data_IF_924658514868
#
_entry.id   IF_924658514868
#
_cell.length_a   1.000
_cell.length_b   1.000
_cell.length_c   1.000
_cell.angle_alpha   90.00
_cell.angle_beta   90.00
_cell.angle_gamma   90.00
#
_symmetry.space_group_name_H-M   'P 1'
#
loop_
_entity.id
_entity.type
_entity.pdbx_description
1 polymer ?
#
# COMPACT_ATOMS: atom_id res chain seq x y z
N UNK A 1 -13.33 -4.08 22.29
CA UNK A 1 -13.25 -3.89 21.65
C UNK A 1 -11.33 -3.71 20.86
N UNK A 2 -11.46 -2.41 22.11
CA UNK A 2 -9.99 -2.09 21.98
C UNK A 2 -9.07 -3.09 22.85
N UNK A 3 -9.16 -4.50 23.28
CA UNK A 3 -8.35 -5.52 24.00
C UNK A 3 -7.97 -6.36 23.18
N UNK A 4 -8.42 -6.53 21.80
CA UNK A 4 -7.32 -7.54 21.04
C UNK A 4 -6.17 -7.35 20.57
N UNK A 5 -5.01 -7.63 20.90
CA UNK A 5 -3.79 -7.52 20.13
C UNK A 5 -3.62 -7.47 18.70
N UNK A 6 -3.35 -6.52 18.53
CA UNK A 6 -2.86 -6.00 16.71
C UNK A 6 -1.80 -6.90 16.89
N UNK A 7 -1.48 -7.25 15.14
CA UNK A 7 -0.28 -7.56 15.07
C UNK A 7 0.71 -6.87 14.34
N UNK A 8 1.74 -6.63 14.47
CA UNK A 8 2.94 -5.80 13.36
C UNK A 8 3.33 -7.22 12.64
N UNK A 9 3.75 -6.58 11.51
CA UNK A 9 4.48 -7.65 10.44
C UNK A 9 5.52 -6.81 9.68
N UNK A 10 6.68 -6.62 9.79
CA UNK A 10 7.73 -6.21 9.27
C UNK A 10 8.60 -7.11 8.05
N UNK A 11 8.61 -6.57 6.94
CA UNK A 11 8.99 -7.54 6.17
C UNK A 11 9.63 -6.87 5.01
N UNK A 12 10.62 -7.25 4.05
CA UNK A 12 11.12 -6.93 2.94
C UNK A 12 10.65 -7.48 0.93
N UNK A 13 9.54 -8.36 1.30
CA UNK A 13 9.28 -8.77 0.08
C UNK A 13 8.95 -7.11 -1.08
N UNK A 14 9.23 -7.57 -2.44
CA UNK A 14 9.22 -7.19 -3.62
C UNK A 14 7.27 -6.53 -3.57
N UNK A 15 7.53 -5.10 -3.94
CA UNK A 15 6.26 -5.37 -4.23
C UNK A 15 5.45 -5.95 -5.01
N UNK A 16 6.36 -6.55 -6.23
CA UNK A 16 5.45 -7.48 -7.09
C UNK A 16 4.99 -8.71 -6.12
N UNK A 17 5.58 -9.15 -5.66
CA UNK A 17 4.92 -10.73 -5.33
C UNK A 17 4.13 -10.12 -3.60
N UNK A 18 4.66 -9.05 -3.19
CA UNK A 18 3.09 -8.44 -1.90
C UNK A 18 2.43 -8.21 -2.54
N UNK A 19 1.99 -7.71 -3.35
CA UNK A 19 0.56 -7.28 -3.99
C UNK A 19 -0.13 -8.44 -4.64
N UNK A 20 0.52 -9.38 -5.33
CA UNK A 20 -0.37 -10.22 -5.90
C UNK A 20 -0.31 -11.81 -5.01
N UNK A 21 0.17 -11.86 -3.59
CA UNK A 21 0.49 -13.67 -2.58
C UNK A 21 0.19 -12.43 -1.44
N UNK A 22 0.97 -12.01 -0.85
CA UNK A 22 1.05 -11.61 0.67
C UNK A 22 -0.03 -10.93 0.92
N UNK A 23 -0.61 -9.66 0.14
CA UNK A 23 -1.57 -8.50 0.76
C UNK A 23 -2.99 -9.20 1.02
N UNK A 24 -3.13 -10.06 -0.45
CA UNK A 24 -4.40 -10.67 -0.32
C UNK A 24 -4.54 -12.05 0.64
N UNK A 25 -3.73 -12.21 0.55
CA UNK A 25 -3.92 -13.85 1.78
C UNK A 25 -3.67 -13.54 2.95
N UNK A 26 -3.67 -12.04 3.56
CA UNK A 26 -3.46 -11.27 4.90
C UNK A 26 -4.84 -10.34 5.15
N UNK A 27 -5.32 -9.84 4.15
CA UNK A 27 -6.96 -9.97 3.86
C UNK A 27 -7.79 -10.45 4.25
N UNK A 28 -7.26 -11.85 3.71
CA UNK A 28 -8.73 -13.06 3.30
C UNK A 28 -8.56 -12.92 5.22
N UNK A 29 -7.15 -13.55 5.58
CA UNK A 29 -7.32 -14.09 7.04
C UNK A 29 -7.30 -13.15 8.09
N UNK A 30 -7.71 -11.75 7.81
CA UNK A 30 -8.12 -10.78 8.74
C UNK A 30 -9.68 -10.82 8.76
N UNK A 31 -10.59 -10.94 7.45
CA UNK A 31 -11.93 -10.86 7.22
C UNK A 31 -12.52 -12.15 7.79
N UNK A 32 -11.51 -13.47 7.29
CA UNK A 32 -12.43 -14.75 7.71
C UNK A 32 -11.97 -14.51 9.21
N UNK A 33 -11.17 -13.60 10.09
CA UNK A 33 -10.92 -13.77 11.83
C UNK A 33 -10.12 -14.92 12.01
N UNK A 34 -9.47 -15.40 11.35
CA UNK A 34 -8.44 -16.26 11.25
C UNK A 34 -7.05 -15.38 11.93
N UNK A 35 -6.78 -14.30 11.49
CA UNK A 35 -5.60 -13.13 12.15
C UNK A 35 -6.49 -12.16 13.07
N UNK A 36 -5.88 -11.18 13.66
CA UNK A 36 -5.90 -10.10 14.31
C UNK A 36 -5.94 -8.88 13.16
N UNK A 37 -6.02 -8.09 13.95
CA UNK A 37 -5.88 -6.55 13.11
C UNK A 37 -4.46 -6.69 12.54
N UNK A 38 -4.14 -6.41 11.75
CA UNK A 38 -2.56 -6.70 11.24
C UNK A 38 -1.91 -5.32 10.87
N UNK A 39 -0.99 -4.82 11.23
CA UNK A 39 -0.05 -3.46 10.92
C UNK A 39 0.83 -3.90 9.52
N UNK A 40 1.20 -4.20 8.81
CA UNK A 40 2.30 -4.17 8.03
C UNK A 40 2.87 -3.30 7.49
N UNK A 41 4.65 -3.19 7.34
CA UNK A 41 5.49 -2.34 6.85
C UNK A 41 6.21 -3.12 6.03
N UNK A 42 6.23 -3.00 5.05
CA UNK A 42 6.89 -3.84 3.25
C UNK A 42 8.11 -2.71 3.27
N UNK A 43 9.19 -3.47 3.10
CA UNK A 43 10.98 -2.34 2.84
C UNK A 43 10.95 -3.15 1.38
N UNK A 44 10.66 -2.54 0.38
CA UNK A 44 10.97 -3.50 -0.73
C UNK A 44 12.11 -4.05 -1.17
N UNK A 45 12.53 -5.12 -1.04
CA UNK A 45 13.96 -5.25 -0.99
C UNK A 45 14.74 -5.26 -3.00
N UNK A 46 13.52 -4.91 -3.50
CA UNK A 46 14.23 -5.32 -5.36
C UNK A 46 13.12 -3.95 -5.76
N UNK A 47 13.41 -3.48 -7.05
CA UNK A 47 12.73 -3.00 -7.77
C UNK A 47 11.35 -3.84 -8.33
N UNK A 48 10.13 -3.37 -8.23
CA UNK A 48 9.54 -4.06 -9.04
C UNK A 48 8.04 -3.05 -9.34
N UNK A 49 7.30 -4.02 -10.06
CA UNK A 49 5.83 -3.18 -10.74
C UNK A 49 5.02 -3.98 -10.62
N UNK A 50 3.98 -3.24 -10.17
CA UNK A 50 2.38 -3.89 -10.23
C UNK A 50 1.65 -3.27 -11.56
N UNK A 51 0.62 -3.93 -11.91
CA UNK A 51 -0.43 -3.15 -12.82
C UNK A 51 -1.50 -3.85 -12.80
N UNK A 52 -2.49 -2.96 -12.68
CA UNK A 52 -4.27 -3.25 -12.33
C UNK A 52 -4.24 -4.00 -13.65
N UNK A 53 -5.90 -5.42 -12.90
CA UNK A 53 -6.43 -6.16 -13.36
C UNK A 53 -6.90 -5.67 -14.86
N UNK A 54 -7.04 -4.43 -15.11
CA UNK A 54 -7.34 -4.40 -16.94
C UNK A 54 -6.63 -3.46 -17.87
N UNK A 55 -4.96 -3.47 -17.25
CA UNK A 55 -4.04 -3.44 -18.02
C UNK A 55 -3.51 -4.03 -19.05
N UNK A 56 -2.95 -3.77 -20.20
CA UNK A 56 -2.41 -4.68 -21.37
C UNK A 56 -0.98 -3.80 -20.44
N UNK A 57 -0.25 -5.59 -20.18
CA UNK A 57 1.24 -5.16 -19.71
C UNK A 57 2.11 -4.45 -20.87
N UNK A 58 1.47 -4.66 -22.24
CA UNK A 58 2.16 -4.29 -23.35
C UNK A 58 2.31 -2.70 -23.89
N UNK A 59 1.41 -2.17 -23.14
CA UNK A 59 0.84 -0.30 -23.28
C UNK A 59 1.35 0.22 -21.96
N UNK A 60 1.10 -0.32 -20.80
CA UNK A 60 1.56 0.04 -19.69
C UNK A 60 3.24 -0.22 -19.35
N UNK A 61 3.40 -1.10 -19.95
CA UNK A 61 5.12 -1.15 -19.64
C UNK A 61 5.99 -0.94 -20.40
N UNK A 62 7.77 -0.78 -20.18
CA UNK A 62 8.75 -1.00 -21.10
C UNK A 62 9.46 -2.14 -21.07
N UNK A 63 8.51 -3.21 -21.62
CA UNK A 63 9.13 -4.85 -21.25
C UNK A 63 10.73 -5.42 -21.71
N UNK A 64 11.09 -4.89 -22.40
CA UNK A 64 12.46 -4.59 -22.72
C UNK A 64 13.32 -4.17 -21.72
N UNK A 65 13.21 -2.41 -21.05
CA UNK A 65 13.79 -2.38 -19.86
C UNK A 65 13.54 -2.93 -19.03
N UNK A 66 12.07 -3.46 -18.82
CA UNK A 66 11.91 -4.51 -17.45
C UNK A 66 12.73 -5.54 -17.27
N UNK A 67 12.85 -6.24 -18.35
CA UNK A 67 13.69 -7.39 -18.93
C UNK A 67 15.11 -7.33 -18.30
N UNK A 68 15.77 -6.03 -19.60
CA UNK A 68 17.12 -5.29 -19.18
C UNK A 68 17.72 -5.23 -17.82
N UNK A 69 16.99 -4.14 -17.19
CA UNK A 69 17.28 -4.22 -16.07
C UNK A 69 17.15 -4.92 -14.89
N UNK A 70 16.31 -6.02 -14.87
CA UNK A 70 15.84 -6.90 -13.97
C UNK A 70 14.82 -6.40 -12.89
N UNK A 71 13.92 -5.68 -13.75
CA UNK A 71 12.60 -4.81 -12.59
C UNK A 71 11.26 -6.25 -13.23
N UNK A 72 10.81 -6.91 -11.93
CA UNK A 72 10.09 -7.93 -12.21
C UNK A 72 8.47 -7.27 -12.00
N UNK A 73 7.59 -7.95 -13.04
CA UNK A 73 6.24 -7.10 -12.49
C UNK A 73 5.39 -7.56 -12.85
N UNK A 74 4.37 -8.16 -11.50
CA UNK A 74 3.19 -8.95 -12.00
C UNK A 74 1.91 -8.13 -12.11
N UNK A 75 0.34 -8.57 -12.71
CA UNK A 75 -0.67 -7.90 -12.77
C UNK A 75 -1.51 -8.62 -11.17
N UNK A 76 -1.84 -7.72 -10.77
CA UNK A 76 -2.98 -7.40 -9.29
C UNK A 76 -4.20 -7.53 -9.56
N UNK A 77 -5.09 -8.62 -8.52
CA UNK A 77 -6.42 -8.82 -8.93
C UNK A 77 -7.34 -7.55 -8.88
N UNK A 78 -7.00 -6.98 -8.36
CA UNK A 78 -7.47 -5.09 -7.71
C UNK A 78 -7.51 -4.03 -9.07
N UNK A 79 -8.01 -3.07 -9.44
CA UNK A 79 -8.21 -2.46 -10.35
C UNK A 79 -6.92 -0.68 -9.68
N UNK A 80 -6.83 0.27 -10.81
CA UNK A 80 -5.80 1.15 -10.71
C UNK A 80 -4.57 1.10 -11.47
N UNK A 81 -4.39 2.09 -11.78
CA UNK A 81 -2.70 1.98 -12.76
C UNK A 81 -2.01 1.56 -12.11
N UNK A 82 -0.29 1.12 -12.91
CA UNK A 82 0.56 0.96 -12.77
C UNK A 82 1.69 1.55 -11.57
N UNK A 83 2.60 1.06 -10.62
CA UNK A 83 3.12 1.37 -9.87
C UNK A 83 4.12 1.10 -9.82
N UNK A 84 5.00 1.61 -9.60
CA UNK A 84 6.45 0.93 -9.38
C UNK A 84 6.92 1.22 -8.32
N UNK A 85 7.74 0.71 -7.51
CA UNK A 85 8.17 0.57 -6.27
C UNK A 85 9.44 0.10 -6.15
N UNK A 86 10.32 1.46 -5.83
CA UNK A 86 12.18 1.28 -5.58
C UNK A 86 12.59 0.76 -4.70
N UNK A 87 13.49 -0.34 -4.55
CA UNK A 87 14.22 -0.60 -3.61
C UNK A 87 14.69 0.03 -2.38
N UNK A 88 14.67 -0.09 -1.49
CA UNK A 88 14.64 0.79 0.00
C UNK A 88 13.17 1.84 0.26
N UNK A 89 12.07 1.72 -0.72
CA UNK A 89 10.61 2.30 -0.83
C UNK A 89 9.89 1.21 0.39
N UNK A 90 8.89 1.77 0.90
CA UNK A 90 7.90 1.20 2.18
C UNK A 90 6.47 1.76 1.58
N UNK A 91 5.58 0.35 2.22
CA UNK A 91 4.70 0.56 2.50
C UNK A 91 3.96 0.51 3.80
N UNK A 92 3.02 1.17 4.44
CA UNK A 92 2.06 0.53 5.96
C UNK A 92 1.09 0.33 5.50
N UNK A 93 0.74 -0.77 5.74
CA UNK A 93 -1.10 -1.44 5.59
C UNK A 93 -1.73 -1.48 6.94
N UNK A 94 -2.28 -1.34 6.82
CA UNK A 94 -3.87 -1.49 7.58
C UNK A 94 -4.45 -2.75 7.11
N UNK A 95 -4.55 -3.85 7.84
CA UNK A 95 -5.81 -5.01 7.05
C UNK A 95 -6.87 -5.01 8.58
N UNK A 96 -7.33 -4.42 8.53
CA UNK A 96 -8.49 -3.83 9.40
C UNK A 96 -10.00 -4.82 9.11
N UNK A 97 -11.00 -5.26 9.93
CA UNK A 97 -12.57 -5.72 9.79
C UNK A 97 -13.02 -4.24 9.97
N UNK A 98 -14.07 -4.46 8.50
CA UNK A 98 -14.99 -3.66 8.55
C UNK A 98 -15.87 -2.88 9.84
N UNK A 99 -16.24 -3.98 10.21
CA UNK A 99 -17.04 -4.15 11.73
C UNK A 99 -16.09 -3.17 12.81
N UNK A 100 -15.44 -2.93 12.56
CA UNK A 100 -14.00 -2.02 13.56
C UNK A 100 -14.87 -1.19 13.93
N UNK A 101 -15.23 -0.33 14.63
CA UNK A 101 -15.42 1.18 14.89
C UNK A 101 -15.04 2.39 14.31
N UNK A 102 -13.89 2.50 13.87
CA UNK A 102 -13.25 3.36 13.42
C UNK A 102 -12.81 3.14 11.76
N UNK A 103 -13.03 2.38 11.36
CA UNK A 103 -12.93 1.76 9.71
C UNK A 103 -13.99 2.46 9.36
N UNK A 104 -13.70 3.42 8.42
CA UNK A 104 -14.74 4.12 7.53
C UNK A 104 -15.88 3.35 6.47
N UNK A 105 -16.70 3.33 6.24
CA UNK A 105 -17.24 2.75 5.30
C UNK A 105 -17.69 2.60 4.02
N UNK A 106 -17.01 3.55 3.56
CA UNK A 106 -16.66 4.43 2.16
C UNK A 106 -15.19 4.63 2.21
N UNK A 107 -14.77 4.65 0.66
CA UNK A 107 -13.53 5.03 0.53
C UNK A 107 -13.15 6.40 0.18
N UNK A 108 -14.77 7.33 0.21
CA UNK A 108 -14.75 9.10 0.10
C UNK A 108 -14.57 9.58 1.86
N UNK A 109 -14.44 8.63 2.64
CA UNK A 109 -14.32 8.94 3.80
C UNK A 109 -13.07 8.47 4.55
N UNK A 110 -12.46 7.35 4.38
CA UNK A 110 -11.47 6.50 4.31
C UNK A 110 -9.94 7.74 3.88
N UNK A 111 -9.76 8.06 2.73
CA UNK A 111 -8.98 8.63 1.93
C UNK A 111 -8.78 10.01 2.67
N UNK A 112 -9.44 10.83 3.26
CA UNK A 112 -9.06 12.26 4.26
C UNK A 112 -8.68 11.67 6.00
N UNK A 113 -9.34 10.88 6.27
CA UNK A 113 -9.09 10.70 7.40
C UNK A 113 -7.60 9.70 7.87
N UNK A 114 -7.32 8.66 6.66
CA UNK A 114 -6.30 7.88 7.18
C UNK A 114 -5.46 8.72 6.78
N UNK A 115 -4.94 9.63 5.62
CA UNK A 115 -3.85 9.89 5.03
C UNK A 115 -3.50 11.89 5.59
N UNK A 116 -4.98 12.36 5.96
CA UNK A 116 -4.60 13.19 6.73
C UNK A 116 -3.74 12.98 7.95
N UNK A 117 -4.48 11.77 8.80
CA UNK A 117 -3.71 11.61 10.23
C UNK A 117 -2.01 10.98 9.95
N UNK A 118 -1.97 10.34 8.53
CA UNK A 118 -0.69 9.96 7.79
C UNK A 118 0.67 11.17 8.11
N UNK A 119 -0.20 12.32 6.79
CA UNK A 119 0.38 13.76 6.86
C UNK A 119 1.07 14.37 8.43
N UNK A 120 -0.35 14.52 9.14
CA UNK A 120 0.45 15.12 10.43
C UNK A 120 1.12 14.27 11.26
N UNK A 121 1.38 13.03 11.36
CA UNK A 121 2.39 12.28 12.12
C UNK A 121 3.75 12.20 11.61
N UNK A 122 3.61 12.89 9.75
CA UNK A 122 5.12 12.85 9.05
C UNK A 122 5.64 14.23 9.62
N UNK A 123 4.55 15.30 10.00
CA UNK A 123 5.03 16.85 10.12
C UNK A 123 5.81 16.93 11.34
N UNK A 124 4.70 16.11 12.26
CA UNK A 124 5.53 15.82 14.16
C UNK A 124 6.44 15.44 13.88
N UNK A 125 6.89 13.81 13.66
CA UNK A 125 8.07 13.08 13.66
C UNK A 125 8.99 13.44 12.64
N UNK A 126 8.75 14.18 11.68
CA UNK A 126 9.83 14.20 10.55
C UNK A 126 10.42 15.66 10.74
N UNK A 127 9.39 16.77 10.69
CA UNK A 127 9.46 18.64 10.50
C UNK A 127 9.58 18.63 9.25
N UNK A 128 9.02 18.23 8.09
CA UNK A 128 8.92 18.31 6.30
C UNK A 128 7.29 18.60 6.21
N UNK A 129 6.54 19.63 5.44
CA UNK A 129 5.16 20.17 5.21
C UNK A 129 4.68 19.05 4.22
N UNK A 130 4.17 18.18 5.10
CA UNK A 130 3.27 16.76 4.20
C UNK A 130 1.75 17.00 4.94
N UNK A 131 1.31 17.32 3.74
CA UNK A 131 -0.10 17.29 3.44
C UNK A 131 -0.65 16.17 2.62
N UNK A 132 -2.39 16.12 2.87
CA UNK A 132 -3.28 15.34 2.25
C UNK A 132 -3.72 16.09 0.57
N UNK A 133 -3.49 15.70 -0.18
CA UNK A 133 -4.06 15.83 -1.19
C UNK A 133 -4.74 14.92 -1.81
N UNK A 134 -6.27 15.13 -2.05
CA UNK A 134 -6.95 14.60 -3.03
C UNK A 134 -6.97 14.56 -4.26
N UNK A 135 -7.53 12.94 -4.53
CA UNK A 135 -8.07 12.25 -4.07
C UNK A 135 -7.30 11.34 -2.99
N UNK A 136 -6.40 10.80 -2.95
CA UNK A 136 -5.63 10.01 -2.15
C UNK A 136 -4.13 9.78 -2.21
N UNK A 137 -3.57 11.17 -2.08
CA UNK A 137 -2.11 11.42 -2.38
C UNK A 137 -2.08 12.23 -0.58
N UNK A 138 -0.59 11.72 -0.56
CA UNK A 138 0.39 12.53 0.63
C UNK A 138 1.20 13.30 -0.59
N UNK A 139 1.29 14.91 -0.44
CA UNK A 139 2.40 15.76 -0.81
C UNK A 139 3.39 16.29 0.10
N UNK A 140 4.52 16.77 -0.59
CA UNK A 140 5.59 17.47 0.15
C UNK A 140 5.73 18.96 -0.88
N UNK A 141 5.64 20.05 -0.55
CA UNK A 141 5.71 20.94 -1.69
C UNK A 141 5.33 20.74 -3.07
N UNK A 142 4.02 20.06 -3.35
CA UNK A 142 3.53 20.37 -4.17
C UNK A 142 4.19 18.82 -5.24
N UNK A 143 4.77 17.79 -4.27
CA UNK A 143 4.79 16.43 -5.22
C UNK A 143 4.67 15.65 -4.17
N UNK A 144 4.02 14.52 -4.63
CA UNK A 144 3.63 13.48 -4.23
C UNK A 144 4.38 12.60 -3.52
N UNK A 145 4.32 11.72 -2.06
CA UNK A 145 5.43 10.75 -1.16
C UNK A 145 4.41 9.72 -2.04
#
# INVERSE_FOLDING_TARGET
>A
MADQPWRLIVDENSYADFSVSVSPAIERAVVEGASPPTVYLNIFDSDSITIGINEDPEQALDLAFCAQEGVGFRRRPNGGGPVYAGAGSAFLIYFLPTSHGEVPETTTEAFPKILSALAETLVERYGFPAEYRPLNDVQVEGRKL
#
